data_IF_610297400233
#
_entry.id   IF_610297400233
#
_cell.length_a   1.000
_cell.length_b   1.000
_cell.length_c   1.000
_cell.angle_alpha   90.00
_cell.angle_beta   90.00
_cell.angle_gamma   90.00
#
_symmetry.space_group_name_H-M   'P 1'
#
loop_
_entity.id
_entity.type
_entity.pdbx_description
1 polymer ?
#
# COMPACT_ATOMS: atom_id res chain seq x y z
N UNK A 1 -12.45 50.49 -8.66
CA UNK A 1 -11.63 49.51 -9.42
C UNK A 1 -11.04 48.76 -7.77
N UNK A 2 -11.86 47.93 -8.47
CA UNK A 2 -11.57 46.02 -7.60
C UNK A 2 -10.42 45.56 -8.37
N UNK A 3 -9.38 45.24 -7.72
CA UNK A 3 -7.78 44.70 -8.06
C UNK A 3 -8.52 42.98 -7.85
N UNK A 4 -8.74 42.30 -9.47
CA UNK A 4 -8.90 40.84 -9.23
C UNK A 4 -7.42 40.63 -9.00
N UNK A 5 -6.85 39.66 -7.73
CA UNK A 5 -5.84 38.92 -7.47
C UNK A 5 -6.55 37.91 -8.09
N UNK A 6 -6.24 37.86 -9.14
CA UNK A 6 -6.26 36.53 -10.00
C UNK A 6 -4.89 35.89 -9.84
N UNK A 7 -5.10 34.89 -8.67
CA UNK A 7 -4.05 33.95 -8.40
C UNK A 7 -4.03 32.26 -9.49
N UNK A 8 -3.57 33.43 -10.45
CA UNK A 8 -2.75 32.15 -11.58
C UNK A 8 -2.17 31.57 -11.47
N UNK A 9 -2.41 30.38 -10.74
CA UNK A 9 -1.30 29.62 -10.52
C UNK A 9 -0.59 29.46 -11.78
N UNK A 10 0.69 29.37 -11.77
CA UNK A 10 1.90 29.03 -13.20
C UNK A 10 1.32 27.91 -14.26
N UNK A 11 0.80 27.54 -14.92
CA UNK A 11 0.61 26.51 -15.86
C UNK A 11 1.99 25.58 -15.49
N UNK A 12 2.10 24.54 -15.08
CA UNK A 12 3.44 24.14 -15.19
C UNK A 12 4.36 23.65 -16.19
N UNK A 13 5.25 24.04 -16.33
CA UNK A 13 5.97 23.69 -17.83
C UNK A 13 6.25 22.16 -17.67
N UNK A 14 5.88 21.79 -19.15
CA UNK A 14 6.60 20.68 -19.50
C UNK A 14 7.83 19.72 -18.73
N UNK A 15 9.14 20.47 -18.42
CA UNK A 15 10.23 19.90 -17.68
C UNK A 15 9.64 20.06 -16.31
N UNK A 16 9.24 20.76 -15.62
CA UNK A 16 8.51 21.09 -14.41
C UNK A 16 7.87 19.68 -13.86
N UNK A 17 6.72 19.49 -15.04
CA UNK A 17 6.08 17.79 -14.55
C UNK A 17 7.40 17.18 -14.84
N UNK A 18 8.01 16.86 -16.38
CA UNK A 18 9.01 15.79 -15.83
C UNK A 18 9.76 15.52 -14.70
N UNK A 19 10.33 16.43 -13.93
CA UNK A 19 11.32 17.08 -12.98
C UNK A 19 9.98 16.13 -11.61
N UNK A 20 9.02 16.56 -11.37
CA UNK A 20 8.63 16.72 -10.28
C UNK A 20 7.78 14.85 -10.46
N UNK A 21 7.79 14.63 -11.92
CA UNK A 21 6.98 13.43 -11.46
C UNK A 21 8.58 12.48 -11.59
N UNK A 22 9.10 12.42 -11.27
CA UNK A 22 10.93 11.82 -11.27
C UNK A 22 10.83 11.36 -10.00
N UNK A 23 10.70 12.51 -9.14
CA UNK A 23 11.32 12.78 -7.67
C UNK A 23 10.11 12.47 -6.91
N UNK A 24 9.27 12.79 -7.14
CA UNK A 24 7.78 11.76 -6.39
C UNK A 24 7.52 10.58 -6.74
N UNK A 25 8.06 10.02 -7.94
CA UNK A 25 8.00 8.59 -7.91
C UNK A 25 8.91 8.38 -7.24
N UNK A 26 9.93 8.48 -7.00
CA UNK A 26 11.07 7.94 -6.24
C UNK A 26 10.92 7.83 -4.77
N UNK A 27 10.71 9.00 -4.17
CA UNK A 27 9.91 8.85 -3.09
C UNK A 27 8.97 7.68 -2.35
N UNK A 28 8.20 7.87 -3.33
CA UNK A 28 6.68 6.50 -3.38
C UNK A 28 7.26 5.47 -3.63
N UNK A 29 8.18 5.12 -4.47
CA UNK A 29 8.79 3.90 -4.66
C UNK A 29 9.34 3.03 -3.25
N UNK A 30 10.64 4.13 -2.52
CA UNK A 30 11.01 3.68 -1.13
C UNK A 30 10.29 3.60 -0.07
N UNK A 31 9.56 4.57 -0.09
CA UNK A 31 8.40 4.44 1.09
C UNK A 31 7.38 3.30 0.73
N UNK A 32 6.95 2.57 -0.42
CA UNK A 32 6.15 1.60 -0.64
C UNK A 32 7.28 0.68 -0.54
N UNK A 33 8.43 0.30 -0.87
CA UNK A 33 9.04 -0.95 -0.07
C UNK A 33 9.60 -0.91 1.15
N UNK A 34 10.03 -0.02 1.79
CA UNK A 34 10.03 -0.17 3.52
C UNK A 34 8.70 -0.75 4.00
N UNK A 35 7.39 0.15 3.62
CA UNK A 35 6.20 -0.73 4.37
C UNK A 35 5.98 -1.92 3.76
N UNK A 36 5.93 -2.30 2.52
CA UNK A 36 5.88 -3.61 2.13
C UNK A 36 6.95 -4.98 2.53
N UNK A 37 8.02 -4.14 2.27
CA UNK A 37 9.14 -4.88 3.88
C UNK A 37 8.61 -5.53 4.69
N UNK A 38 7.96 -4.28 5.54
CA UNK A 38 7.88 -4.29 7.28
C UNK A 38 6.32 -5.42 6.68
N UNK A 39 5.36 -5.35 6.11
CA UNK A 39 4.15 -5.83 6.19
C UNK A 39 4.22 -7.67 5.63
N UNK A 40 5.20 -7.64 4.99
CA UNK A 40 5.69 -8.83 4.21
C UNK A 40 6.60 -10.07 5.26
N UNK A 41 7.21 -9.39 5.85
CA UNK A 41 8.33 -10.19 7.22
C UNK A 41 7.04 -10.15 8.39
N UNK A 42 5.92 -9.28 8.92
CA UNK A 42 5.28 -9.79 9.67
C UNK A 42 4.48 -10.18 9.36
N UNK A 43 3.74 -10.56 8.14
CA UNK A 43 2.65 -11.94 7.38
C UNK A 43 3.92 -13.15 7.28
N UNK A 44 5.23 -13.16 7.16
CA UNK A 44 5.90 -14.06 7.25
C UNK A 44 6.06 -14.76 8.57
N UNK A 45 5.93 -14.32 9.58
CA UNK A 45 6.25 -13.82 10.50
C UNK A 45 4.97 -15.46 11.18
N UNK A 46 4.36 -14.19 11.44
CA UNK A 46 2.93 -14.90 11.83
C UNK A 46 2.09 -16.31 10.55
N UNK A 47 2.47 -16.72 9.82
CA UNK A 47 2.61 -18.29 8.77
C UNK A 47 3.28 -18.81 9.27
N UNK A 48 4.08 -18.46 9.75
CA UNK A 48 5.68 -19.37 10.69
C UNK A 48 5.30 -19.78 11.89
N UNK A 49 5.08 -18.83 12.43
CA UNK A 49 4.99 -19.20 14.21
C UNK A 49 3.64 -20.31 13.98
N UNK A 50 2.29 -20.05 13.30
CA UNK A 50 0.79 -20.72 13.19
C UNK A 50 1.56 -21.86 12.87
N UNK A 51 2.21 -22.42 11.94
CA UNK A 51 2.60 -24.00 11.29
C UNK A 51 2.82 -24.49 12.27
N UNK A 52 3.79 -23.76 13.39
CA UNK A 52 4.64 -24.35 14.66
C UNK A 52 3.32 -24.86 15.88
N UNK A 53 2.40 -24.70 15.53
CA UNK A 53 1.26 -24.69 16.74
C UNK A 53 0.21 -25.39 16.63
N UNK A 54 0.15 -26.48 17.31
CA UNK A 54 -0.82 -27.64 17.11
C UNK A 54 -2.15 -27.28 17.29
N UNK A 55 -2.75 -26.13 18.22
CA UNK A 55 -3.86 -26.01 17.94
C UNK A 55 -4.41 -24.07 17.51
N UNK A 56 -4.02 -24.04 16.41
CA UNK A 56 -4.47 -22.80 16.02
C UNK A 56 -5.34 -22.39 15.14
N UNK A 57 -6.58 -23.31 15.14
CA UNK A 57 -7.27 -23.44 13.78
C UNK A 57 -8.70 -22.13 14.07
N UNK A 58 -8.33 -20.74 14.23
CA UNK A 58 -8.88 -19.97 13.82
C UNK A 58 -9.44 -19.61 12.76
N UNK A 59 -10.86 -19.80 12.30
CA UNK A 59 -11.21 -19.12 10.42
C UNK A 59 -10.98 -18.19 10.63
N UNK A 60 -11.72 -17.36 11.25
CA UNK A 60 -11.03 -15.83 11.02
C UNK A 60 -9.82 -15.14 10.67
N UNK A 61 -8.88 -15.46 11.73
CA UNK A 61 -7.50 -15.16 11.34
C UNK A 61 -6.96 -15.93 9.83
N UNK A 62 -7.76 -16.93 9.71
CA UNK A 62 -7.06 -17.68 8.25
C UNK A 62 -7.43 -16.85 7.13
N UNK A 63 -8.75 -16.39 7.28
CA UNK A 63 -9.43 -15.94 6.68
C UNK A 63 -8.56 -14.32 5.80
N UNK A 64 -8.18 -13.65 7.21
CA UNK A 64 -7.48 -12.67 7.18
C UNK A 64 -6.04 -12.24 6.58
N UNK A 65 -5.52 -13.67 6.81
CA UNK A 65 -3.92 -14.10 6.07
C UNK A 65 -4.28 -14.40 4.64
N UNK A 66 -5.12 -15.08 4.30
CA UNK A 66 -5.51 -15.41 2.90
C UNK A 66 -5.78 -13.84 1.98
N UNK A 67 -6.37 -12.93 2.56
CA UNK A 67 -6.74 -11.67 2.41
C UNK A 67 -5.56 -10.98 1.69
N UNK A 68 -4.32 -11.11 3.19
CA UNK A 68 -3.26 -10.38 3.10
C UNK A 68 -2.49 -10.85 2.18
N UNK A 69 -2.11 -12.19 1.80
CA UNK A 69 -1.67 -12.79 0.54
C UNK A 69 -2.01 -12.10 -0.63
N UNK A 70 -3.11 -11.57 -0.90
CA UNK A 70 -3.91 -11.10 -1.98
C UNK A 70 -3.07 -9.97 -1.80
N UNK A 71 -3.21 -9.17 -0.95
CA UNK A 71 -2.57 -8.08 -1.04
C UNK A 71 -1.20 -7.36 -0.82
N UNK A 72 -0.90 -8.73 -0.71
CA UNK A 72 1.33 -8.65 -0.59
C UNK A 72 1.47 -8.62 -2.25
N UNK A 73 0.55 -9.76 -2.97
CA UNK A 73 1.01 -9.85 -4.43
C UNK A 73 0.79 -8.38 -5.18
N UNK A 74 -0.47 -7.99 -5.02
CA UNK A 74 -0.83 -6.60 -5.78
C UNK A 74 0.10 -5.61 -5.15
N UNK A 75 1.03 -6.02 -3.95
CA UNK A 75 1.96 -4.52 -3.49
C UNK A 75 2.73 -5.30 -4.06
N UNK A 76 3.66 -5.91 -4.42
CA UNK A 76 4.32 -7.01 -5.19
C UNK A 76 4.34 -6.08 -6.66
N UNK A 77 3.14 -6.74 -7.27
CA UNK A 77 3.08 -5.79 -8.41
C UNK A 77 3.12 -4.48 -8.92
N UNK A 78 2.63 -3.87 -7.76
CA UNK A 78 2.27 -2.33 -7.68
C UNK A 78 3.87 -1.48 -7.63
N UNK A 79 4.87 -2.00 -6.61
CA UNK A 79 6.04 -1.98 -6.84
C UNK A 79 6.96 -2.35 -8.04
N UNK A 80 6.68 -3.41 -9.23
CA UNK A 80 7.10 -3.52 -10.26
C UNK A 80 6.57 -2.52 -11.02
N UNK A 81 5.34 -2.16 -10.84
CA UNK A 81 4.43 -1.00 -11.96
C UNK A 81 5.27 0.20 -11.55
N UNK A 82 5.87 0.84 -10.17
CA UNK A 82 6.49 1.95 -10.23
C UNK A 82 7.88 2.12 -10.79
N UNK A 83 8.27 0.92 -11.53
CA UNK A 83 9.24 0.74 -12.20
C UNK A 83 9.07 1.51 -13.66
N UNK A 84 7.84 1.07 -14.18
CA UNK A 84 7.25 1.88 -15.64
C UNK A 84 7.20 3.26 -15.60
N UNK A 85 6.57 3.88 -13.86
CA UNK A 85 6.60 5.17 -13.90
C UNK A 85 8.13 5.90 -14.07
N UNK A 86 9.22 5.31 -13.62
CA UNK A 86 10.87 5.91 -13.66
C UNK A 86 10.86 5.70 -14.86
N UNK A 87 10.34 4.83 -16.06
CA UNK A 87 11.35 4.58 -17.19
C UNK A 87 10.17 5.65 -18.15
N UNK A 88 8.69 6.31 -17.81
CA UNK A 88 7.99 7.37 -18.13
C UNK A 88 8.94 8.34 -18.22
N UNK A 89 8.94 8.62 -16.48
CA UNK A 89 9.35 9.88 -16.39
C UNK A 89 11.22 10.06 -16.98
N UNK A 90 12.06 9.30 -17.25
CA UNK A 90 13.26 9.01 -17.64
C UNK A 90 12.82 9.76 -19.39
N UNK A 91 11.84 9.15 -20.27
CA UNK A 91 11.37 9.38 -21.49
C UNK A 91 11.25 11.13 -21.57
N UNK A 92 10.36 11.53 -20.75
CA UNK A 92 9.73 12.58 -20.85
C UNK A 92 10.99 14.01 -20.31
N UNK A 93 12.01 13.51 -19.66
CA UNK A 93 13.19 14.49 -19.54
C UNK A 93 13.76 14.45 -21.11
N UNK A 94 13.79 13.10 -21.95
CA UNK A 94 14.59 13.48 -23.28
C UNK A 94 14.95 14.35 -23.93
N UNK A 95 15.85 15.08 -24.30
CA UNK A 95 15.92 15.91 -25.41
C UNK A 95 15.26 15.70 -26.68
N UNK A 96 15.12 14.04 -27.13
CA UNK A 96 14.80 13.92 -28.53
C UNK A 96 13.03 14.00 -28.35
N UNK A 97 12.34 14.59 -28.96
CA UNK A 97 11.07 14.56 -28.46
C UNK A 97 10.05 13.95 -29.61
N UNK A 98 11.05 12.76 -30.30
CA UNK A 98 9.73 11.67 -31.06
C UNK A 98 10.27 10.63 -30.25
N UNK A 99 10.90 10.30 -28.70
CA UNK A 99 10.54 9.44 -27.76
C UNK A 99 9.52 9.91 -26.59
N UNK A 100 9.40 10.96 -27.06
CA UNK A 100 8.41 11.70 -25.78
C UNK A 100 7.07 10.49 -25.49
N UNK A 101 6.51 9.89 -24.64
CA UNK A 101 5.37 9.02 -24.36
C UNK A 101 4.19 9.74 -24.87
N UNK A 102 2.98 9.30 -25.32
CA UNK A 102 1.99 10.02 -25.86
C UNK A 102 0.85 9.77 -24.22
N UNK A 103 0.14 11.22 -24.35
CA UNK A 103 -0.66 11.62 -22.71
C UNK A 103 -1.54 10.49 -22.72
N UNK A 104 -2.33 9.95 -23.63
CA UNK A 104 -2.71 8.57 -23.21
C UNK A 104 -2.31 7.49 -22.83
N UNK A 105 -0.65 7.40 -23.25
CA UNK A 105 -0.21 6.26 -22.38
C UNK A 105 0.22 6.14 -21.30
N UNK A 106 0.50 7.55 -20.56
CA UNK A 106 0.79 8.06 -19.24
C UNK A 106 -0.03 7.87 -18.46
N UNK A 107 -1.23 8.22 -19.28
CA UNK A 107 -2.84 8.55 -18.33
C UNK A 107 -3.14 6.90 -18.04
N UNK A 108 -3.38 6.16 -19.06
CA UNK A 108 -3.63 4.83 -18.76
C UNK A 108 -2.85 3.57 -17.77
N UNK A 109 -1.20 4.18 -17.67
CA UNK A 109 -0.18 3.43 -16.77
C UNK A 109 -0.51 4.06 -15.31
N UNK A 110 -0.58 5.05 -14.92
CA UNK A 110 -1.30 5.88 -14.11
C UNK A 110 -2.65 5.37 -13.32
N UNK A 111 -3.69 5.18 -14.35
CA UNK A 111 -4.89 4.80 -13.95
C UNK A 111 -4.47 3.16 -13.65
N UNK A 112 -4.28 2.35 -14.50
CA UNK A 112 -4.14 1.00 -13.85
C UNK A 112 -2.98 0.99 -12.68
N UNK A 113 -1.82 1.63 -12.13
CA UNK A 113 -1.42 2.07 -10.52
C UNK A 113 -2.51 2.28 -9.47
N UNK A 114 -3.55 3.49 -10.18
CA UNK A 114 -4.34 3.58 -9.07
C UNK A 114 -5.27 2.55 -8.34
N UNK A 115 -5.97 1.75 -9.75
CA UNK A 115 -6.71 0.65 -9.64
C UNK A 115 -6.15 -0.45 -8.67
N UNK A 116 -4.97 -0.85 -8.81
CA UNK A 116 -4.06 -1.86 -8.48
C UNK A 116 -3.95 -1.21 -6.77
N UNK A 117 -3.22 0.11 -6.49
CA UNK A 117 -3.86 0.47 -4.82
C UNK A 117 -4.90 0.13 -4.35
N UNK A 118 -5.90 1.00 -5.24
CA UNK A 118 -7.17 1.20 -4.57
C UNK A 118 -7.99 -0.85 -4.16
N UNK A 119 -7.55 -1.59 -4.94
CA UNK A 119 -8.15 -3.08 -4.69
C UNK A 119 -6.52 -3.47 -3.46
N UNK A 120 -5.43 -3.96 -3.66
CA UNK A 120 -4.50 -3.99 -2.49
C UNK A 120 -5.03 -3.19 -1.15
N UNK A 121 -4.98 -1.85 -1.34
CA UNK A 121 -6.06 -1.48 0.06
C UNK A 121 -7.03 -1.82 0.93
N UNK A 122 -7.88 -2.23 -0.22
CA UNK A 122 -9.50 -2.70 0.27
C UNK A 122 -8.87 -3.87 0.64
N UNK A 123 -8.34 -4.81 -0.10
CA UNK A 123 -8.05 -6.09 0.59
C UNK A 123 -7.10 -6.19 1.65
N UNK A 124 -6.26 -5.28 1.83
CA UNK A 124 -5.71 -5.18 3.44
C UNK A 124 -6.18 -4.49 4.55
N UNK A 125 -7.54 -3.85 4.29
CA UNK A 125 -8.37 -2.74 4.80
C UNK A 125 -9.49 -4.25 5.39
N UNK A 126 -9.75 -5.10 4.97
CA UNK A 126 -10.79 -5.84 4.81
C UNK A 126 -10.14 -7.28 6.05
N UNK A 127 -8.46 -7.26 5.57
CA UNK A 127 -7.94 -8.63 6.36
C UNK A 127 -7.95 -7.78 7.90
N UNK A 128 -7.70 -6.48 7.80
CA UNK A 128 -7.18 -5.85 8.91
C UNK A 128 -8.30 -5.92 10.05
N UNK A 129 -9.74 -5.95 9.40
CA UNK A 129 -10.80 -5.49 10.35
C UNK A 129 -11.14 -6.84 10.60
N UNK A 130 -11.09 -8.11 10.20
CA UNK A 130 -11.44 -9.41 10.28
C UNK A 130 -10.27 -9.73 11.72
N UNK A 131 -9.01 -9.10 11.30
CA UNK A 131 -7.94 -9.64 12.21
C UNK A 131 -7.90 -8.83 13.75
N UNK A 132 -8.39 -7.85 13.75
CA UNK A 132 -8.61 -6.83 14.94
C UNK A 132 -10.12 -7.48 15.61
N UNK A 133 -10.93 -7.89 15.00
CA UNK A 133 -12.28 -8.37 15.86
C UNK A 133 -11.59 -9.86 16.03
N UNK A 134 -11.15 -10.79 15.50
CA UNK A 134 -10.87 -12.18 16.13
C UNK A 134 -9.56 -11.53 17.04
N UNK A 135 -8.92 -10.68 17.10
CA UNK A 135 -7.86 -10.27 18.44
C UNK A 135 -8.76 -9.79 19.51
N UNK A 136 -9.40 -8.69 19.14
CA UNK A 136 -10.57 -8.20 20.62
C UNK A 136 -11.27 -9.74 20.94
N UNK A 137 -12.24 -10.39 20.14
CA UNK A 137 -12.79 -11.34 20.49
C UNK A 137 -11.99 -12.35 21.57
N UNK A 138 -10.50 -12.72 21.11
CA UNK A 138 -9.55 -13.28 22.20
C UNK A 138 -9.80 -12.61 23.41
N UNK A 139 -9.02 -11.27 23.42
CA UNK A 139 -8.46 -10.57 24.13
C UNK A 139 -10.28 -10.32 25.08
N UNK A 140 -11.10 -10.13 24.86
CA UNK A 140 -12.72 -10.02 25.86
C UNK A 140 -12.58 -11.73 26.83
N UNK A 141 -12.99 -12.70 25.79
CA UNK A 141 -13.04 -13.98 26.18
C UNK A 141 -11.96 -14.60 27.37
N UNK A 142 -10.69 -14.04 27.21
CA UNK A 142 -9.53 -14.18 28.66
C UNK A 142 -10.23 -13.27 30.12
N UNK A 143 -10.30 -13.82 31.20
CA UNK A 143 -11.03 -13.52 32.30
C UNK A 143 -9.79 -12.70 33.29
N UNK A 144 -9.45 -11.53 33.33
CA UNK A 144 -8.38 -10.97 33.73
C UNK A 144 -7.52 -11.41 35.55
N UNK A 145 -7.90 -12.62 35.83
CA UNK A 145 -7.55 -13.49 37.02
C UNK A 145 -6.80 -14.52 36.71
N UNK A 146 -6.93 -14.98 35.91
CA UNK A 146 -7.08 -16.53 35.62
C UNK A 146 -5.43 -16.61 34.99
N UNK A 147 -4.99 -15.46 34.01
CA UNK A 147 -3.83 -15.63 33.19
C UNK A 147 -2.85 -16.20 33.62
N UNK A 148 -1.94 -16.40 35.03
CA UNK A 148 -1.16 -16.98 35.57
C UNK A 148 -1.47 -18.50 35.78
N UNK A 149 -2.39 -19.54 35.35
CA UNK A 149 -2.30 -20.36 35.31
C UNK A 149 -2.64 -21.12 33.86
N UNK A 150 -3.16 -20.51 32.83
CA UNK A 150 -3.17 -21.37 31.53
C UNK A 150 -2.39 -20.35 30.66
N UNK A 151 -1.60 -20.29 30.18
CA UNK A 151 -0.09 -19.68 29.42
C UNK A 151 -1.06 -20.41 27.74
N UNK A 152 -1.82 -21.01 27.58
CA UNK A 152 -2.34 -21.44 26.58
C UNK A 152 -3.28 -20.83 25.27
N UNK A 153 -3.94 -19.86 26.34
CA UNK A 153 -4.54 -19.25 25.95
C UNK A 153 -4.29 -17.66 25.73
N UNK A 154 -3.21 -17.10 25.85
CA UNK A 154 -2.72 -15.70 26.26
C UNK A 154 -2.97 -14.82 24.77
N UNK A 155 -3.19 -13.49 24.53
CA UNK A 155 -3.56 -13.41 23.46
C UNK A 155 -1.99 -13.41 22.49
N UNK A 156 -1.87 -14.61 21.67
CA UNK A 156 -0.67 -14.78 20.87
C UNK A 156 -0.47 -13.18 20.46
N UNK A 157 0.68 -13.31 20.58
CA UNK A 157 1.55 -11.63 19.82
C UNK A 157 1.91 -12.19 18.39
N UNK A 158 1.25 -13.58 17.77
CA UNK A 158 0.81 -14.21 16.36
C UNK A 158 -0.15 -13.12 15.76
N UNK A 159 -1.26 -12.80 16.44
CA UNK A 159 -2.48 -12.62 15.51
C UNK A 159 -2.02 -10.58 15.16
N UNK A 160 -1.53 -10.29 16.69
CA UNK A 160 -0.89 -8.81 16.25
C UNK A 160 0.19 -8.54 14.70
N UNK A 161 1.13 -9.97 14.75
CA UNK A 161 1.53 -9.83 13.62
C UNK A 161 0.50 -9.17 12.07
N UNK A 162 -0.21 -10.52 12.03
CA UNK A 162 -1.10 -10.62 11.12
C UNK A 162 -1.81 -8.59 11.04
N UNK A 163 -2.31 -8.25 11.80
CA UNK A 163 -2.94 -6.97 12.27
C UNK A 163 -1.98 -5.70 11.62
N UNK A 164 -0.57 -5.82 11.95
CA UNK A 164 0.60 -5.07 11.75
C UNK A 164 0.32 -5.19 10.35
N UNK A 165 0.72 -6.35 9.82
CA UNK A 165 1.07 -6.55 8.22
C UNK A 165 -0.23 -6.63 7.33
N UNK A 166 -1.23 -6.31 7.96
CA UNK A 166 -2.60 -5.41 7.23
C UNK A 166 -2.24 -4.02 7.43
N UNK A 167 -2.63 -3.17 8.32
CA UNK A 167 -2.37 -2.12 8.80
C UNK A 167 -1.13 -1.23 7.78
N UNK A 168 0.01 -2.01 7.96
CA UNK A 168 1.53 -1.50 6.87
C UNK A 168 0.80 -1.70 5.22
N UNK A 169 0.38 -2.89 5.17
CA UNK A 169 0.14 -2.74 3.68
C UNK A 169 -0.88 -1.67 2.80
N UNK A 170 -1.71 -1.26 4.06
CA UNK A 170 -2.89 -0.23 3.54
C UNK A 170 -1.99 0.92 3.56
N UNK A 171 -0.91 1.72 4.76
CA UNK A 171 -0.42 2.58 4.31
C UNK A 171 0.64 2.59 2.84
N UNK A 172 1.26 1.31 2.87
CA UNK A 172 2.00 1.17 1.31
C UNK A 172 0.99 1.08 0.04
N UNK A 173 0.12 0.59 0.00
CA UNK A 173 -0.99 0.76 -1.11
C UNK A 173 -1.63 2.49 -1.35
N UNK A 174 -1.81 3.17 -0.10
CA UNK A 174 -2.72 4.78 0.24
C UNK A 174 -1.07 5.40 -0.45
N UNK A 175 0.01 5.44 0.03
CA UNK A 175 1.41 5.95 -1.04
C UNK A 175 1.26 5.65 -2.28
N UNK A 176 1.00 4.61 -3.11
CA UNK A 176 0.89 4.56 -4.28
C UNK A 176 -0.35 4.82 -4.94
N UNK A 177 -1.27 5.21 -4.61
CA UNK A 177 -2.42 5.36 -5.06
C UNK A 177 -2.66 6.74 -4.99
N UNK A 178 -2.35 7.64 -3.71
CA UNK A 178 -2.25 9.13 -3.86
C UNK A 178 -0.98 9.22 -5.05
N UNK A 179 0.42 8.88 -5.47
CA UNK A 179 0.99 8.93 -6.20
C UNK A 179 0.34 9.15 -7.26
N UNK A 180 -0.58 7.85 -7.90
CA UNK A 180 -1.00 7.88 -9.00
C UNK A 180 -1.98 8.84 -9.71
N UNK A 181 -2.67 9.20 -8.67
CA UNK A 181 -3.65 9.90 -8.77
C UNK A 181 -3.46 11.58 -8.25
N UNK A 182 -2.47 12.03 -7.99
CA UNK A 182 -1.74 13.67 -7.78
C UNK A 182 -0.39 13.36 -9.12
N UNK A 183 -0.22 12.53 -9.93
CA UNK A 183 0.21 12.28 -11.14
C UNK A 183 -0.67 12.60 -12.44
N UNK A 184 -1.88 11.70 -12.60
CA UNK A 184 -3.14 11.92 -13.27
C UNK A 184 -3.78 13.31 -13.36
N UNK A 185 -3.95 13.87 -11.97
CA UNK A 185 -4.55 15.39 -11.90
C UNK A 185 -3.56 16.16 -12.62
N UNK A 186 -2.43 16.09 -12.49
CA UNK A 186 -1.30 16.63 -12.82
C UNK A 186 -0.80 16.69 -14.64
N UNK A 187 -1.10 15.46 -14.90
CA UNK A 187 -1.37 15.34 -16.41
C UNK A 187 -2.58 15.84 -17.58
N UNK A 188 -3.64 16.13 -16.16
CA UNK A 188 -4.73 16.60 -17.43
C UNK A 188 -4.78 18.23 -17.09
N UNK A 189 -4.10 18.65 -16.36
CA UNK A 189 -4.07 20.27 -16.23
C UNK A 189 -3.49 20.45 -17.98
#
# INVERSE_FOLDING_TARGET
MSNQLGFSLPIPTKQEFAATFRTVSRFSFWIQLVLGAISLIALLLAIFSRNLSVQTNNAGIGFGIFLAIGGILLLCFRLYWAFRYRRLAKRLQSANRELHPRKDGIIQVLKIGLMVSAVGMLLAFLASEVSVVVVLAKALAEPQGIAVYNRENVIRSLDLFVVLANVTMIGAHFVGGVTSFGLLEWVDQ
#
